data_IF_307246359690
#
_entry.id   IF_307246359690
#
_cell.length_a   1.000
_cell.length_b   1.000
_cell.length_c   1.000
_cell.angle_alpha   90.00
_cell.angle_beta   90.00
_cell.angle_gamma   90.00
#
_symmetry.space_group_name_H-M   'P 1'
#
loop_
_entity.id
_entity.type
_entity.pdbx_description
1 polymer ?
#
# COMPACT_ATOMS: atom_id res chain seq x y z
N UNK A 1 8.14 -14.21 19.25
CA UNK A 1 7.79 -13.70 17.55
C UNK A 1 8.80 -14.10 16.71
N UNK A 2 9.20 -14.17 15.52
CA UNK A 2 9.96 -13.90 14.41
C UNK A 2 10.24 -12.64 14.35
N UNK A 3 11.67 -12.53 14.41
CA UNK A 3 12.50 -10.96 14.50
C UNK A 3 12.75 -10.86 13.05
N UNK A 4 12.58 -10.06 12.27
CA UNK A 4 13.37 -9.66 11.16
C UNK A 4 14.36 -9.17 11.01
N UNK A 5 15.47 -9.97 10.50
CA UNK A 5 16.80 -9.60 10.07
C UNK A 5 17.05 -8.56 9.30
N UNK A 6 18.69 -8.51 9.53
CA UNK A 6 19.14 -7.10 8.91
C UNK A 6 18.97 -7.85 7.65
N UNK A 7 19.24 -8.58 6.76
CA UNK A 7 19.02 -8.66 5.33
C UNK A 7 17.50 -8.61 5.41
N UNK A 8 16.18 -9.07 5.62
CA UNK A 8 15.09 -8.72 5.21
C UNK A 8 14.91 -7.41 5.44
N UNK A 9 15.38 -6.61 6.28
CA UNK A 9 14.80 -5.38 6.25
C UNK A 9 15.89 -4.86 5.22
N UNK A 10 17.00 -5.21 4.92
CA UNK A 10 17.43 -3.82 3.49
C UNK A 10 16.96 -4.73 1.93
N UNK A 11 16.11 -6.08 2.36
CA UNK A 11 15.16 -6.02 1.19
C UNK A 11 14.35 -6.10 1.26
N UNK A 12 13.30 -5.30 2.45
CA UNK A 12 12.24 -4.64 2.38
C UNK A 12 12.39 -3.48 1.98
N UNK A 13 13.45 -2.28 2.38
CA UNK A 13 13.76 -1.19 2.26
C UNK A 13 13.71 -0.94 0.69
N UNK A 14 14.60 -1.98 -0.17
CA UNK A 14 14.78 -2.17 -1.53
C UNK A 14 13.29 -1.89 -2.00
N UNK A 15 12.71 -2.80 -1.55
CA UNK A 15 10.79 -2.85 -1.66
C UNK A 15 10.01 -1.30 -1.78
N UNK A 16 10.74 -0.65 -1.38
CA UNK A 16 9.84 0.60 -0.81
C UNK A 16 9.31 0.59 1.01
N UNK A 17 9.28 -0.73 1.54
CA UNK A 17 9.16 -0.72 3.24
C UNK A 17 9.59 -0.89 4.06
N UNK A 18 9.84 0.19 4.88
CA UNK A 18 10.81 0.37 5.86
C UNK A 18 9.83 -0.19 7.14
N UNK A 19 10.77 -0.43 8.67
CA UNK A 19 10.31 -1.15 9.82
C UNK A 19 11.22 0.32 10.83
N UNK A 20 10.55 0.89 11.06
CA UNK A 20 10.19 1.88 12.20
C UNK A 20 10.31 0.98 13.30
N UNK A 21 11.41 0.63 14.28
CA UNK A 21 11.59 0.08 15.95
C UNK A 21 11.25 1.16 16.58
N UNK A 22 10.56 0.80 17.90
CA UNK A 22 10.29 1.99 18.84
C UNK A 22 9.62 2.90 18.91
N UNK A 23 8.49 3.21 17.61
CA UNK A 23 7.73 4.13 17.19
C UNK A 23 6.36 3.82 18.38
N UNK A 24 6.39 4.52 19.52
CA UNK A 24 5.50 4.72 20.43
C UNK A 24 5.16 3.92 21.12
N UNK A 25 6.18 2.90 21.90
CA UNK A 25 6.51 1.59 22.12
C UNK A 25 6.44 0.33 21.75
N UNK A 26 5.93 0.63 20.33
CA UNK A 26 5.84 -0.60 19.30
C UNK A 26 6.77 -0.51 17.62
N UNK A 27 5.98 -1.00 16.86
CA UNK A 27 6.49 -0.92 15.39
C UNK A 27 5.78 -0.22 14.77
N UNK A 28 6.29 0.51 13.60
CA UNK A 28 5.56 1.31 12.97
C UNK A 28 6.20 0.39 10.71
N UNK A 29 5.09 0.12 10.44
CA UNK A 29 5.71 -0.01 9.29
C UNK A 29 5.22 1.12 8.11
N UNK A 30 6.04 1.53 7.39
CA UNK A 30 6.01 2.97 6.22
C UNK A 30 6.22 2.00 5.24
N UNK A 31 5.30 2.63 4.56
CA UNK A 31 5.24 1.95 3.11
C UNK A 31 5.32 3.34 2.02
N UNK A 32 5.92 2.78 1.07
CA UNK A 32 5.43 4.07 -0.51
C UNK A 32 4.92 3.16 -1.34
N UNK A 33 4.65 3.97 -2.38
CA UNK A 33 3.71 3.41 -3.70
C UNK A 33 4.19 2.33 -4.28
N UNK A 34 5.98 2.22 -4.03
CA UNK A 34 6.24 1.06 -4.38
C UNK A 34 6.17 -0.25 -3.36
N UNK A 35 6.12 0.19 -2.03
CA UNK A 35 5.67 -1.26 -0.98
C UNK A 35 4.15 -1.77 -1.05
N UNK A 36 3.47 -0.49 -1.27
CA UNK A 36 1.93 -1.22 -1.40
C UNK A 36 1.68 -2.27 -2.98
N UNK A 37 2.68 -1.82 -3.94
CA UNK A 37 2.46 -2.55 -5.13
C UNK A 37 2.78 -4.22 -4.87
N UNK A 38 3.93 -4.41 -3.93
CA UNK A 38 4.61 -5.43 -3.46
C UNK A 38 3.34 -5.82 -2.46
N UNK A 39 2.94 -5.44 -1.82
CA UNK A 39 1.83 -6.02 -0.23
C UNK A 39 0.37 -6.20 -0.92
N UNK A 40 -0.16 -5.27 -2.07
CA UNK A 40 -1.39 -5.09 -2.51
C UNK A 40 -1.86 -6.65 -3.45
N UNK A 41 -0.31 -7.00 -4.39
CA UNK A 41 -0.38 -8.12 -5.07
C UNK A 41 -0.13 -9.43 -4.48
N UNK A 42 0.78 -9.73 -3.66
CA UNK A 42 1.11 -10.66 -2.55
C UNK A 42 -0.46 -11.06 -2.19
N UNK A 43 -0.96 -10.02 -1.34
CA UNK A 43 -2.40 -10.56 -1.23
C UNK A 43 -3.56 -10.55 -2.01
N UNK A 44 -3.00 -10.50 -3.39
CA UNK A 44 -4.11 -10.92 -4.53
C UNK A 44 -3.89 -12.11 -4.89
N UNK A 45 -2.69 -12.46 -4.81
CA UNK A 45 -2.38 -14.09 -5.46
C UNK A 45 -2.28 -15.18 -4.67
N UNK A 46 -2.64 -14.92 -3.23
CA UNK A 46 -2.44 -15.57 -1.68
C UNK A 46 -3.95 -15.36 -0.87
N UNK A 47 -5.07 -15.13 -1.58
CA UNK A 47 -6.23 -14.85 -1.14
C UNK A 47 -6.01 -16.05 0.55
N UNK A 48 -6.93 -15.59 1.23
CA UNK A 48 -7.28 -16.28 2.34
C UNK A 48 -8.49 -15.87 2.36
N UNK A 49 -9.17 -17.22 2.33
CA UNK A 49 -10.87 -17.28 2.09
C UNK A 49 -11.23 -16.64 3.75
N UNK A 50 -10.86 -17.33 4.72
CA UNK A 50 -11.53 -17.05 6.21
C UNK A 50 -11.05 -16.02 7.32
N UNK A 51 -9.74 -15.33 6.84
CA UNK A 51 -9.11 -14.86 7.39
C UNK A 51 -8.34 -13.56 6.97
N UNK A 52 -8.55 -12.36 7.53
CA UNK A 52 -8.31 -11.62 6.80
C UNK A 52 -6.64 -12.00 7.45
N UNK A 53 -5.59 -11.29 6.78
CA UNK A 53 -4.15 -11.42 6.57
C UNK A 53 -3.46 -10.54 8.13
N UNK A 54 -2.41 -11.24 8.98
CA UNK A 54 -2.20 -10.18 9.61
C UNK A 54 -0.72 -9.27 8.99
N UNK A 55 -0.06 -8.18 9.10
CA UNK A 55 0.91 -7.71 9.13
C UNK A 55 1.99 -7.49 10.11
N UNK A 56 2.67 -9.22 10.35
CA UNK A 56 3.41 -9.77 10.87
C UNK A 56 5.30 -9.41 10.52
N UNK A 57 5.66 -9.62 10.70
CA UNK A 57 6.96 -10.10 10.54
C UNK A 57 7.25 -11.15 9.84
N UNK A 58 6.21 -12.29 9.65
CA UNK A 58 6.61 -13.13 8.73
C UNK A 58 6.20 -12.66 7.27
N UNK A 59 4.70 -12.73 7.45
CA UNK A 59 4.53 -11.63 6.32
C UNK A 59 5.34 -10.74 5.54
N UNK A 60 6.14 -10.16 6.29
CA UNK A 60 7.22 -9.13 6.03
C UNK A 60 8.22 -9.77 4.95
N UNK A 61 8.64 -11.06 5.58
CA UNK A 61 9.98 -11.73 5.45
C UNK A 61 9.35 -12.55 4.07
N UNK A 62 8.29 -13.06 3.88
CA UNK A 62 7.85 -13.05 2.71
C UNK A 62 7.69 -12.47 1.72
N UNK A 63 7.40 -11.22 1.93
CA UNK A 63 7.56 -9.47 1.14
C UNK A 63 8.49 -9.43 1.01
N UNK A 64 9.65 -9.74 1.75
CA UNK A 64 10.95 -9.33 1.35
C UNK A 64 11.44 -10.66 0.01
N UNK A 65 10.81 -11.69 0.04
CA UNK A 65 11.66 -12.71 -0.83
C UNK A 65 10.97 -13.23 -1.99
N UNK A 66 9.68 -13.04 -1.88
CA UNK A 66 8.31 -13.01 -3.15
C UNK A 66 9.00 -12.72 -3.95
N UNK A 67 9.34 -12.78 -5.65
CA UNK A 67 9.23 -12.47 -6.71
C UNK A 67 7.88 -12.35 -7.67
N UNK A 68 8.24 -11.22 -8.52
CA UNK A 68 6.68 -10.70 -9.29
C UNK A 68 6.86 -12.20 -10.15
N UNK A 69 5.51 -12.18 -9.62
CA UNK A 69 4.67 -13.21 -9.95
C UNK A 69 3.83 -13.36 -11.93
N UNK A 70 3.74 -13.75 -11.99
CA UNK A 70 2.62 -14.34 -13.57
C UNK A 70 1.62 -13.00 -13.91
N UNK A 71 0.85 -12.96 -12.37
CA UNK A 71 -0.36 -12.39 -12.91
C UNK A 71 -0.20 -11.31 -11.92
N UNK A 72 0.77 -10.94 -11.52
CA UNK A 72 1.00 -9.72 -11.19
C UNK A 72 0.50 -8.24 -11.51
N UNK A 73 0.12 -7.25 -11.02
CA UNK A 73 -1.08 -6.39 -11.34
C UNK A 73 -0.27 -4.94 -11.54
N UNK A 74 -0.28 -4.15 -12.49
CA UNK A 74 -0.04 -2.67 -11.57
C UNK A 74 -1.01 -2.12 -10.75
N UNK A 75 -0.59 -1.41 -9.88
CA UNK A 75 -1.04 -0.63 -8.78
C UNK A 75 -1.77 0.52 -9.37
N UNK A 76 -2.62 0.92 -8.82
CA UNK A 76 -3.40 2.33 -9.40
C UNK A 76 -3.93 3.10 -7.58
N UNK A 77 -3.59 4.30 -7.73
CA UNK A 77 -4.41 4.80 -7.32
C UNK A 77 -5.11 6.42 -7.38
N UNK A 78 -5.80 6.53 -7.09
CA UNK A 78 -6.79 7.65 -7.59
C UNK A 78 -7.35 8.59 -5.94
N UNK A 79 -6.96 9.61 -6.12
CA UNK A 79 -8.14 10.76 -5.27
C UNK A 79 -9.53 11.23 -5.68
N UNK A 80 -10.70 11.18 -5.42
CA UNK A 80 -11.72 11.41 -5.80
C UNK A 80 -12.22 12.30 -4.57
N UNK A 81 -12.40 13.74 -5.15
CA UNK A 81 -13.22 14.61 -4.34
C UNK A 81 -14.31 14.94 -4.27
N UNK A 82 -14.41 14.90 -3.13
CA UNK A 82 -16.03 14.82 -2.23
C UNK A 82 -16.35 16.59 -2.22
N UNK A 83 -17.24 17.17 -3.37
CA UNK A 83 -17.73 18.44 -2.19
C UNK A 83 -18.54 18.35 -0.98
N UNK A 84 -18.19 18.55 0.14
CA UNK A 84 -18.84 19.10 1.28
C UNK A 84 -18.91 20.34 1.89
N UNK A 85 -20.75 20.70 1.84
CA UNK A 85 -20.98 22.19 2.14
C UNK A 85 -20.46 22.88 0.86
N UNK A 86 -20.53 24.65 1.27
CA UNK A 86 -20.45 25.15 -0.21
C UNK A 86 -19.20 25.93 -0.45
N UNK A 87 -18.21 25.20 0.00
CA UNK A 87 -16.60 25.39 -0.77
C UNK A 87 -15.22 24.18 0.12
N UNK A 88 -15.87 23.42 0.60
CA UNK A 88 -14.61 22.52 1.29
C UNK A 88 -14.78 20.79 -0.08
N UNK A 89 -13.72 20.66 -0.30
CA UNK A 89 -12.84 19.90 -1.01
C UNK A 89 -12.62 19.24 -0.19
N UNK A 90 -13.18 17.74 0.25
CA UNK A 90 -12.39 16.66 0.89
C UNK A 90 -11.81 15.19 -0.37
N UNK A 91 -10.82 14.76 0.04
CA UNK A 91 -10.14 14.37 -0.79
C UNK A 91 -10.72 12.35 -0.38
N UNK A 92 -11.27 11.54 -1.06
CA UNK A 92 -10.94 9.82 -0.85
C UNK A 92 -10.14 9.06 -1.59
N UNK A 93 -9.28 8.50 -1.51
CA UNK A 93 -8.61 8.00 -2.04
C UNK A 93 -8.84 6.48 -2.24
N UNK A 94 -8.56 6.27 -3.60
CA UNK A 94 -9.22 5.02 -3.92
C UNK A 94 -7.91 3.86 -4.55
N UNK A 95 -7.52 2.49 -4.23
CA UNK A 95 -6.27 2.00 -4.35
C UNK A 95 -6.55 0.60 -4.65
N UNK A 96 -6.09 0.64 -5.98
CA UNK A 96 -6.86 -1.22 -6.85
C UNK A 96 -5.52 -1.52 -7.50
N UNK A 97 -5.61 -2.65 -7.81
CA UNK A 97 -4.35 -3.58 -8.71
C UNK A 97 -5.21 -3.48 -10.15
N UNK A 98 -4.60 -3.09 -11.10
CA UNK A 98 -5.87 -3.21 -12.23
C UNK A 98 -6.26 -4.27 -12.91
N UNK A 99 -7.28 -3.92 -13.33
CA UNK A 99 -8.85 -4.91 -13.69
C UNK A 99 -9.07 -5.68 -12.47
N UNK A 100 -8.91 -5.29 -11.39
CA UNK A 100 -9.63 -5.53 -10.62
C UNK A 100 -10.32 -4.70 -9.75
N UNK A 101 -12.01 -4.56 -9.45
CA UNK A 101 -12.68 -3.81 -9.11
C UNK A 101 -11.70 -2.97 -7.69
N UNK A 102 -12.34 -1.88 -7.62
CA UNK A 102 -11.43 -1.06 -6.70
C UNK A 102 -11.91 -1.11 -5.31
N UNK A 103 -11.23 -2.23 -4.91
CA UNK A 103 -10.93 -2.27 -3.04
C UNK A 103 -11.37 -0.87 -2.67
N UNK A 104 -12.56 -0.70 -2.08
CA UNK A 104 -12.89 0.54 -1.61
C UNK A 104 -12.43 -0.21 0.02
N UNK A 105 -11.07 0.77 -0.35
CA UNK A 105 -10.55 0.62 1.23
C UNK A 105 -11.31 1.50 2.21
N UNK A 106 -12.37 0.65 2.90
CA UNK A 106 -13.18 1.58 3.53
C UNK A 106 -12.75 2.80 4.70
N UNK A 107 -12.99 3.97 4.25
CA UNK A 107 -12.42 5.11 4.56
C UNK A 107 -11.22 5.63 4.31
N UNK A 108 -10.39 5.72 3.21
CA UNK A 108 -9.43 6.53 3.33
C UNK A 108 -10.07 7.78 3.35
N UNK A 109 -9.86 8.29 4.70
CA UNK A 109 -11.34 9.63 5.05
C UNK A 109 -11.33 11.03 4.69
N UNK A 110 -12.40 11.35 4.12
CA UNK A 110 -12.44 12.39 3.77
C UNK A 110 -11.29 13.52 4.05
N UNK A 111 -10.17 14.09 3.13
CA UNK A 111 -9.09 14.66 3.88
C UNK A 111 -9.25 16.35 3.42
N UNK A 112 -9.37 16.96 4.22
CA UNK A 112 -9.37 18.67 3.64
C UNK A 112 -7.98 18.70 2.78
N UNK A 113 -7.21 17.99 3.05
CA UNK A 113 -6.02 18.35 2.21
C UNK A 113 -4.96 16.95 2.19
N UNK A 114 -4.59 16.88 1.07
CA UNK A 114 -3.90 15.29 0.95
C UNK A 114 -2.38 15.45 1.72
N UNK A 115 -2.65 14.16 2.62
CA UNK A 115 -1.71 14.42 3.69
C UNK A 115 -0.32 13.76 3.33
N UNK A 116 0.54 13.96 3.87
CA UNK A 116 1.89 13.09 4.01
C UNK A 116 1.99 11.32 4.27
N UNK A 117 0.96 11.23 5.64
CA UNK A 117 1.20 10.00 5.90
C UNK A 117 -0.25 9.61 6.01
N UNK A 118 -0.83 8.50 5.26
CA UNK A 118 -1.88 8.10 5.27
C UNK A 118 -1.79 6.33 6.23
N UNK A 119 -2.42 6.51 7.16
CA UNK A 119 -2.41 4.96 7.96
C UNK A 119 -3.74 4.28 7.23
N UNK A 120 -3.23 3.16 6.62
CA UNK A 120 -3.46 2.21 6.41
C UNK A 120 -4.95 1.32 6.93
N UNK A 121 -4.46 1.57 8.39
CA UNK A 121 -4.53 0.76 9.46
C UNK A 121 -6.25 0.96 9.68
N UNK A 122 -6.85 1.90 9.28
CA UNK A 122 -7.88 2.48 9.66
C UNK A 122 -8.75 1.16 8.65
N UNK A 123 -8.23 1.48 7.41
CA UNK A 123 -9.17 1.67 5.96
C UNK A 123 -9.06 0.39 4.99
N UNK A 124 -8.19 -0.58 5.19
CA UNK A 124 -8.01 -1.78 4.70
C UNK A 124 -8.80 -3.31 4.45
N UNK A 125 -9.68 -3.38 4.22
CA UNK A 125 -10.18 -4.84 4.51
C UNK A 125 -9.33 -5.97 3.95
N UNK A 126 -8.49 -5.40 3.55
CA UNK A 126 -7.46 -6.23 3.03
C UNK A 126 -6.37 -6.78 4.22
N UNK A 127 -6.20 -6.07 4.75
CA UNK A 127 -5.13 -6.53 6.18
C UNK A 127 -4.91 -6.18 7.84
N UNK A 128 -5.16 -7.00 8.65
CA UNK A 128 -4.90 -6.47 10.08
C UNK A 128 -3.62 -6.26 10.77
N UNK A 129 -3.67 -5.87 11.59
CA UNK A 129 -2.70 -5.34 12.39
C UNK A 129 -2.57 -6.01 13.62
N UNK A 130 -1.49 -5.94 14.26
CA UNK A 130 -0.83 -6.70 15.69
C UNK A 130 -0.99 -5.82 16.24
N UNK A 131 -1.32 -6.05 17.52
CA UNK A 131 -1.38 -4.83 18.70
C UNK A 131 0.07 -4.22 18.87
N UNK A 132 0.31 -2.77 19.39
CA UNK A 132 1.60 -2.22 18.96
C UNK A 132 2.18 -2.28 17.50
N UNK A 133 1.53 -2.20 16.66
CA UNK A 133 2.19 -2.12 15.49
C UNK A 133 1.08 -1.01 14.99
N UNK A 134 1.73 0.15 13.94
CA UNK A 134 1.28 1.16 13.38
C UNK A 134 1.71 0.53 11.65
N UNK A 135 1.05 1.71 10.90
CA UNK A 135 1.42 0.98 9.45
C UNK A 135 0.88 2.31 8.68
N UNK A 136 1.54 3.24 8.05
CA UNK A 136 1.57 4.08 7.19
C UNK A 136 1.93 4.24 6.13
N UNK A 137 0.66 4.69 4.56
CA UNK A 137 1.45 4.79 3.36
C UNK A 137 1.98 6.09 3.75
N UNK A 138 3.23 6.69 3.44
CA UNK A 138 3.73 7.91 3.24
C UNK A 138 3.93 8.18 1.38
N UNK A 139 3.27 9.23 1.43
CA UNK A 139 3.28 10.14 0.15
C UNK A 139 4.44 11.46 -0.12
N UNK A 140 5.11 10.89 -1.22
CA UNK A 140 6.06 12.53 -1.34
C UNK A 140 4.79 13.56 -1.97
N UNK A 141 5.94 15.00 -2.02
CA UNK A 141 5.33 15.74 -2.07
C UNK A 141 4.85 15.95 -3.72
N UNK A 142 5.19 15.43 -4.52
CA UNK A 142 5.44 14.89 -6.12
C UNK A 142 4.07 13.93 -6.32
N UNK A 143 3.73 13.06 -5.66
CA UNK A 143 2.11 12.36 -5.32
C UNK A 143 1.66 13.11 -5.03
N UNK A 144 1.22 13.92 -3.32
CA UNK A 144 0.46 14.56 -3.49
C UNK A 144 -0.15 15.69 -4.40
N UNK A 145 0.64 16.70 -4.73
CA UNK A 145 0.57 17.69 -5.80
C UNK A 145 -0.59 16.72 -7.08
N UNK A 146 0.33 15.58 -7.89
CA UNK A 146 -0.46 14.49 -8.50
C UNK A 146 -1.99 14.05 -8.08
N UNK A 147 -2.08 13.92 -6.88
CA UNK A 147 -3.44 13.09 -6.86
C UNK A 147 -4.18 14.68 -6.09
N UNK A 148 -3.77 15.53 -5.57
CA UNK A 148 -4.87 16.85 -5.77
C UNK A 148 -5.31 17.11 -6.95
N UNK A 149 -4.03 17.07 -8.08
CA UNK A 149 -4.69 17.16 -9.32
C UNK A 149 -5.90 16.49 -10.09
N UNK A 150 -6.12 15.42 -9.69
CA UNK A 150 -7.29 14.07 -10.09
C UNK A 150 -6.29 13.13 -11.12
N UNK A 151 -5.08 13.38 -10.84
CA UNK A 151 -4.37 12.03 -11.51
C UNK A 151 -4.31 11.06 -11.21
N UNK A 152 -4.00 10.08 -12.13
CA UNK A 152 -3.50 8.55 -10.99
C UNK A 152 -1.84 8.74 -10.51
N UNK A 153 -1.83 8.05 -9.61
CA UNK A 153 -0.67 7.08 -9.23
C UNK A 153 -0.29 6.05 -9.80
N UNK A 154 0.54 5.46 -10.58
CA UNK A 154 0.38 4.06 -10.94
C UNK A 154 1.78 3.28 -10.84
N UNK A 155 2.06 2.00 -10.63
CA UNK A 155 3.32 1.98 -10.12
C UNK A 155 3.14 0.19 -10.71
N UNK A 156 4.53 -0.26 -11.39
CA UNK A 156 4.59 -1.74 -11.54
C UNK A 156 4.64 -2.08 -13.15
N UNK A 157 4.48 -1.02 -13.82
CA UNK A 157 4.41 -1.35 -15.70
C UNK A 157 5.57 -2.21 -16.00
N UNK A 158 6.17 -1.33 -15.95
CA UNK A 158 7.65 -2.42 -15.85
C UNK A 158 8.22 -3.86 -15.67
N UNK A 159 7.43 -3.67 -14.78
CA UNK A 159 7.62 -4.93 -13.79
C UNK A 159 7.03 -6.09 -14.32
N UNK A 160 6.09 -5.79 -14.57
CA UNK A 160 4.34 -6.66 -15.03
C UNK A 160 4.65 -6.96 -16.58
N UNK A 161 5.35 -5.86 -17.55
CA UNK A 161 4.87 -5.58 -18.79
C UNK A 161 6.00 -6.73 -19.89
N UNK A 162 7.25 -6.84 -19.22
CA UNK A 162 8.34 -7.45 -19.74
C UNK A 162 7.98 -8.49 -20.23
N UNK A 163 6.52 -8.76 -21.19
CA UNK A 163 6.28 -10.68 -21.18
C UNK A 163 5.70 -10.95 -22.58
N UNK A 164 5.41 -9.43 -23.17
CA UNK A 164 4.55 -9.32 -24.47
C UNK A 164 4.75 -9.22 -25.30
N UNK A 165 6.46 -8.99 -25.69
CA UNK A 165 6.97 -8.64 -27.26
C UNK A 165 8.15 -10.07 -26.75
N UNK A 166 6.89 -11.15 -27.52
CA UNK A 166 7.90 -12.14 -28.36
C UNK A 166 7.46 -13.37 -28.47
N UNK A 167 6.34 -13.25 -29.61
CA UNK A 167 6.04 -14.37 -30.53
C UNK A 167 6.40 -14.00 -31.59
#
# INVERSE_FOLDING_TARGET
>A
MPALGVRDEALLRQRGIEVERDYHFGVRYVFSLQGLFWLFNYLHEKPTPDKKPRLTAELLKELARVRVGKDWRELRVKAVTLPVYNSDKYFQLAIYLNGTPPLSVRNLGPYPVMVAQVSFQVLSSLISLVPSTDAVWWLTDDERQRLSAGEYLEFGEGLVGRRTTQA
#
